data_IF_214692593096
#
_entry.id   IF_214692593096
#
_cell.length_a   1.000
_cell.length_b   1.000
_cell.length_c   1.000
_cell.angle_alpha   90.00
_cell.angle_beta   90.00
_cell.angle_gamma   90.00
#
_symmetry.space_group_name_H-M   'P 1'
#
loop_
_entity.id
_entity.type
_entity.pdbx_description
1 polymer ?
#
# COMPACT_ATOMS: atom_id res chain seq x y z
N UNK A 1 38.15 2.97 4.88
CA UNK A 1 38.27 1.58 5.17
C UNK A 1 38.77 1.50 6.64
N UNK A 2 37.51 0.53 7.40
CA UNK A 2 38.24 -0.39 8.51
C UNK A 2 36.75 -1.44 8.13
N UNK A 3 36.87 -2.61 8.03
CA UNK A 3 35.96 -3.38 7.67
C UNK A 3 35.37 -3.77 8.85
N UNK A 4 34.01 -3.83 9.42
CA UNK A 4 33.05 -4.66 10.66
C UNK A 4 32.70 -5.77 10.12
N UNK A 5 33.53 -6.94 10.79
CA UNK A 5 32.80 -8.40 10.70
C UNK A 5 31.69 -8.89 12.03
N UNK A 6 30.63 -9.58 10.80
CA UNK A 6 29.40 -10.15 11.11
C UNK A 6 29.75 -11.50 12.02
N UNK A 7 29.67 -11.19 13.00
CA UNK A 7 29.55 -12.36 14.27
C UNK A 7 27.87 -12.89 13.85
N UNK A 8 28.19 -14.43 13.19
CA UNK A 8 26.81 -15.37 13.26
C UNK A 8 26.94 -16.00 14.72
N UNK A 9 26.12 -16.31 15.59
CA UNK A 9 26.15 -17.34 16.42
C UNK A 9 24.92 -17.73 16.21
N UNK A 10 25.63 -19.23 16.03
CA UNK A 10 24.82 -20.34 16.17
C UNK A 10 23.87 -20.82 17.86
N UNK A 11 22.84 -21.29 17.66
CA UNK A 11 22.85 -22.06 18.87
C UNK A 11 21.86 -23.25 18.34
N UNK A 12 23.00 -24.24 18.73
CA UNK A 12 22.39 -25.72 18.79
C UNK A 12 21.76 -26.00 19.82
N UNK A 13 20.79 -26.50 20.53
CA UNK A 13 20.29 -27.08 21.72
C UNK A 13 20.26 -29.08 21.11
N UNK A 14 20.52 -29.72 21.52
CA UNK A 14 20.61 -31.36 21.32
C UNK A 14 20.81 -31.65 23.28
N UNK A 15 19.28 -32.34 23.09
CA UNK A 15 19.12 -33.16 24.73
C UNK A 15 18.28 -33.55 25.17
N UNK A 16 17.35 -34.88 25.50
CA UNK A 16 17.83 -36.32 25.72
C UNK A 16 16.62 -37.03 25.91
N UNK A 17 16.31 -38.05 25.55
CA UNK A 17 16.67 -39.48 25.75
C UNK A 17 15.98 -40.06 26.50
N UNK A 18 15.22 -40.60 26.61
CA UNK A 18 15.41 -42.08 27.65
C UNK A 18 14.15 -43.24 26.93
N UNK A 19 14.38 -44.13 27.19
CA UNK A 19 13.90 -45.66 26.80
C UNK A 19 13.09 -46.58 27.86
N UNK A 20 12.64 -47.30 27.07
CA UNK A 20 12.08 -48.76 27.20
C UNK A 20 10.73 -49.24 28.76
N UNK A 21 10.00 -49.95 28.51
CA UNK A 21 10.34 -51.47 27.88
C UNK A 21 8.47 -51.89 27.50
N UNK A 22 8.25 -53.12 26.90
CA UNK A 22 6.65 -53.53 26.65
C UNK A 22 6.05 -54.72 27.46
N UNK A 23 4.77 -55.10 27.37
CA UNK A 23 3.97 -55.86 28.07
C UNK A 23 2.93 -56.57 26.97
N UNK A 24 2.37 -57.67 26.96
CA UNK A 24 1.43 -58.17 25.45
C UNK A 24 0.27 -58.68 25.58
N UNK A 25 -0.31 -58.44 24.28
CA UNK A 25 -1.12 -59.73 24.02
C UNK A 25 -2.86 -59.68 24.58
N UNK A 26 -3.64 -59.98 24.00
CA UNK A 26 -5.05 -61.03 23.81
C UNK A 26 -5.61 -60.09 22.96
N UNK A 27 -6.33 -60.68 21.25
CA UNK A 27 -6.98 -60.73 20.30
C UNK A 27 -8.45 -60.87 20.86
N UNK A 28 -9.57 -60.41 20.28
CA UNK A 28 -10.84 -61.13 19.35
C UNK A 28 -11.87 -59.88 19.30
N UNK A 29 -12.05 -60.21 17.71
CA UNK A 29 -13.42 -59.88 17.21
C UNK A 29 -14.25 -58.72 16.78
N UNK A 30 -14.65 -57.95 15.61
CA UNK A 30 -15.79 -57.98 14.93
C UNK A 30 -16.53 -56.87 15.91
N UNK A 31 -16.72 -56.02 15.28
CA UNK A 31 -18.21 -55.37 14.26
C UNK A 31 -17.56 -54.45 13.45
N UNK A 32 -18.02 -54.41 12.45
CA UNK A 32 -17.71 -53.02 10.68
C UNK A 32 -18.53 -51.81 11.26
N UNK A 33 -17.62 -51.29 11.14
CA UNK A 33 -18.37 -49.63 11.08
C UNK A 33 -17.30 -48.65 10.34
N UNK A 34 -17.28 -49.18 8.65
CA UNK A 34 -16.51 -47.95 7.76
C UNK A 34 -17.29 -46.22 7.80
N UNK A 35 -16.85 -45.56 8.73
CA UNK A 35 -16.67 -43.81 8.79
C UNK A 35 -15.53 -43.77 8.30
N UNK A 36 -15.47 -43.47 6.99
CA UNK A 36 -14.16 -42.80 6.49
C UNK A 36 -13.90 -41.21 6.80
N UNK A 37 -13.60 -41.52 7.52
CA UNK A 37 -12.74 -40.00 8.09
C UNK A 37 -11.75 -39.82 6.98
N UNK A 38 -11.73 -39.39 5.80
CA UNK A 38 -10.87 -38.37 5.12
C UNK A 38 -10.33 -37.65 6.26
N UNK A 39 -9.23 -38.17 7.01
CA UNK A 39 -7.95 -37.66 7.86
C UNK A 39 -7.61 -36.53 6.09
N UNK A 40 -7.37 -35.47 5.72
CA UNK A 40 -6.42 -35.05 4.98
C UNK A 40 -4.93 -35.04 4.89
N UNK A 41 -3.85 -35.70 4.93
CA UNK A 41 -2.78 -35.76 5.27
C UNK A 41 -2.46 -33.98 4.84
N UNK A 42 -1.78 -33.04 6.45
CA UNK A 42 -1.51 -32.24 6.19
C UNK A 42 0.16 -32.14 5.59
N UNK A 43 0.28 -32.97 4.73
CA UNK A 43 2.29 -33.10 4.35
C UNK A 43 1.83 -33.32 2.55
N UNK A 44 0.53 -33.03 2.28
CA UNK A 44 0.76 -32.80 0.33
C UNK A 44 0.50 -31.12 0.17
N UNK A 45 1.67 -30.39 -0.28
CA UNK A 45 1.62 -29.03 -0.72
C UNK A 45 0.41 -28.61 -1.42
N UNK A 46 -0.38 -28.23 -1.01
CA UNK A 46 -1.51 -27.23 -1.65
C UNK A 46 -0.83 -26.99 -3.27
N UNK A 47 -1.48 -28.14 -4.21
CA UNK A 47 -0.96 -27.88 -5.80
C UNK A 47 -1.61 -26.76 -6.50
N UNK A 48 -2.69 -25.58 -5.81
CA UNK A 48 -4.13 -25.03 -6.45
C UNK A 48 -2.98 -23.93 -6.00
N UNK A 49 -2.20 -23.20 -6.78
CA UNK A 49 -1.62 -21.79 -6.58
C UNK A 49 -2.85 -20.84 -7.76
N UNK A 50 -2.96 -19.70 -6.62
CA UNK A 50 -3.87 -18.45 -7.40
C UNK A 50 -2.95 -18.05 -8.60
N UNK A 51 -3.90 -18.18 -9.89
CA UNK A 51 -2.74 -17.23 -10.76
C UNK A 51 -3.71 -15.92 -11.19
N UNK A 52 -3.35 -15.41 -11.60
CA UNK A 52 -3.42 -13.68 -11.85
C UNK A 52 -2.74 -13.65 -13.44
N UNK A 53 -3.78 -13.50 -13.80
CA UNK A 53 -3.60 -12.84 -15.47
C UNK A 53 -3.70 -11.50 -15.70
N UNK A 54 -2.37 -10.62 -16.18
CA UNK A 54 -2.31 -9.24 -15.88
C UNK A 54 -2.50 -8.69 -14.59
N UNK A 55 -2.55 -7.33 -14.80
CA UNK A 55 -2.30 -6.09 -13.94
C UNK A 55 -3.87 -6.24 -12.59
N UNK A 56 -3.30 -6.09 -11.16
CA UNK A 56 -4.46 -6.03 -10.31
C UNK A 56 -4.19 -4.64 -9.84
N UNK A 57 -6.01 -4.43 -10.41
CA UNK A 57 -6.36 -3.01 -9.84
C UNK A 57 -6.36 -2.42 -8.28
N UNK A 58 -5.82 -1.99 -7.27
CA UNK A 58 -6.24 -1.83 -6.24
C UNK A 58 -7.18 -0.48 -5.94
N UNK A 59 -7.21 0.48 -6.67
CA UNK A 59 -8.42 1.61 -6.87
C UNK A 59 -8.80 2.01 -8.20
N UNK A 60 -9.99 2.37 -8.40
CA UNK A 60 -10.53 2.37 -9.52
C UNK A 60 -11.72 3.38 -9.02
N UNK A 61 -11.29 4.61 -9.87
CA UNK A 61 -11.57 6.10 -9.88
C UNK A 61 -12.99 6.73 -10.95
N UNK A 62 -14.12 6.87 -10.83
CA UNK A 62 -15.09 7.05 -12.31
C UNK A 62 -14.30 8.84 -12.19
N UNK A 63 -14.39 9.39 -12.96
CA UNK A 63 -13.54 11.09 -12.84
C UNK A 63 -14.75 11.40 -13.69
N UNK A 64 -15.51 11.56 -13.72
CA UNK A 64 -16.73 11.56 -14.88
C UNK A 64 -17.62 12.82 -13.82
N UNK A 65 -17.71 12.65 -12.67
CA UNK A 65 -18.38 13.73 -11.59
C UNK A 65 -17.28 14.88 -11.66
N UNK A 66 -16.09 14.95 -11.89
CA UNK A 66 -14.97 16.05 -11.43
C UNK A 66 -14.30 16.60 -13.03
N UNK A 67 -14.74 15.69 -13.74
CA UNK A 67 -13.76 16.37 -15.21
C UNK A 67 -15.26 16.30 -16.22
N UNK A 68 -16.05 15.53 -16.39
CA UNK A 68 -17.33 15.53 -17.40
C UNK A 68 -16.53 14.65 -18.55
N UNK A 69 -15.47 13.79 -18.03
CA UNK A 69 -14.68 12.87 -19.03
C UNK A 69 -15.34 11.75 -18.56
N UNK A 70 -15.61 10.93 -19.32
CA UNK A 70 -15.86 8.84 -19.37
C UNK A 70 -14.86 8.79 -19.11
N UNK A 71 -14.16 8.70 -17.90
CA UNK A 71 -12.58 8.47 -17.69
C UNK A 71 -12.05 7.66 -16.54
N UNK A 72 -11.51 6.52 -16.05
CA UNK A 72 -11.19 5.62 -14.98
C UNK A 72 -10.15 6.27 -14.95
N UNK A 73 -9.58 6.95 -13.24
CA UNK A 73 -8.40 6.81 -12.68
C UNK A 73 -8.05 5.17 -12.17
N UNK A 74 -7.21 4.34 -12.31
CA UNK A 74 -6.73 2.71 -11.62
C UNK A 74 -5.17 2.77 -11.31
N UNK A 75 -5.53 2.59 -9.88
CA UNK A 75 -3.97 2.53 -9.66
C UNK A 75 -3.75 0.61 -9.34
N UNK A 76 -2.64 0.09 -10.19
CA UNK A 76 -2.51 -1.39 -10.80
C UNK A 76 -1.23 -1.50 -9.95
N UNK A 77 -1.41 -2.96 -9.40
CA UNK A 77 -0.42 -3.83 -9.24
C UNK A 77 0.35 -4.18 -10.70
N UNK A 78 1.25 -3.92 -10.95
CA UNK A 78 1.87 -4.52 -12.33
C UNK A 78 2.77 -5.71 -12.34
N UNK A 79 3.26 -5.91 -10.98
CA UNK A 79 4.73 -6.68 -11.11
C UNK A 79 4.74 -6.76 -9.34
N UNK A 80 4.78 -7.73 -8.19
CA UNK A 80 4.72 -7.96 -7.44
C UNK A 80 4.37 -8.90 -6.36
N UNK A 81 3.51 -8.72 -5.23
CA UNK A 81 3.14 -10.02 -4.44
C UNK A 81 1.73 -9.76 -3.77
N UNK A 82 0.87 -9.98 -3.71
CA UNK A 82 -0.74 -10.45 -3.14
C UNK A 82 0.24 -11.61 -1.68
N UNK A 83 -0.44 -11.01 -0.53
CA UNK A 83 -0.56 -11.97 0.50
C UNK A 83 -1.71 -11.49 1.70
N UNK A 84 -1.95 -12.28 2.79
CA UNK A 84 -2.47 -12.18 3.45
C UNK A 84 -1.79 -12.01 4.85
N UNK A 85 -1.25 -11.91 5.88
CA UNK A 85 -1.06 -11.27 7.33
C UNK A 85 -1.84 -10.86 8.14
N UNK A 86 -2.48 -11.27 9.14
CA UNK A 86 -3.30 -11.20 9.91
C UNK A 86 -2.47 -11.12 11.48
N UNK A 87 -1.42 -11.51 11.81
CA UNK A 87 -0.89 -10.66 12.94
C UNK A 87 -0.77 -8.86 13.08
N UNK A 88 -0.83 -8.47 14.18
CA UNK A 88 -0.51 -7.70 14.52
C UNK A 88 0.22 -6.62 13.87
N UNK A 89 0.44 -6.13 12.72
CA UNK A 89 1.39 -4.93 12.28
C UNK A 89 0.50 -3.38 11.62
N UNK A 90 0.84 -2.64 11.28
CA UNK A 90 0.15 -1.60 10.26
C UNK A 90 -0.19 -1.82 9.28
N UNK A 91 0.09 -3.02 8.83
CA UNK A 91 0.05 -3.44 7.52
C UNK A 91 -1.42 -5.01 7.50
N UNK A 92 -1.89 -5.22 8.66
CA UNK A 92 -2.84 -6.37 9.11
C UNK A 92 -3.64 -6.79 7.48
N UNK A 93 -3.75 -7.79 7.71
CA UNK A 93 -4.91 -8.19 6.63
C UNK A 93 -4.37 -8.49 5.08
N UNK A 94 -4.83 -7.96 4.18
CA UNK A 94 -4.59 -7.97 2.73
C UNK A 94 -3.09 -7.32 2.69
N UNK A 95 -2.01 -7.82 1.59
CA UNK A 95 -1.40 -6.51 1.40
C UNK A 95 -1.11 -6.97 -0.10
N UNK A 96 -0.58 -5.74 -0.62
CA UNK A 96 -0.30 -5.80 -2.09
C UNK A 96 0.97 -4.63 -2.47
N UNK A 97 2.37 -5.51 -2.26
CA UNK A 97 3.51 -4.87 -2.97
C UNK A 97 4.35 -5.18 -4.08
N UNK A 98 5.04 -4.24 -4.40
CA UNK A 98 5.78 -4.29 -5.89
C UNK A 98 5.34 -3.07 -6.54
N UNK A 99 6.16 -3.88 -8.16
CA UNK A 99 5.25 -1.69 -9.15
C UNK A 99 4.15 -1.74 -9.27
N UNK A 100 3.83 -0.10 -9.03
CA UNK A 100 2.48 0.19 -9.25
C UNK A 100 2.50 0.88 -10.44
N UNK A 101 1.45 1.21 -11.21
CA UNK A 101 1.19 2.16 -12.30
C UNK A 101 -0.29 2.68 -12.09
N UNK A 102 -0.09 3.94 -12.26
CA UNK A 102 -1.65 4.59 -12.22
C UNK A 102 -1.82 4.65 -14.17
N UNK A 103 -3.05 4.56 -14.34
CA UNK A 103 -3.46 4.04 -15.49
C UNK A 103 -5.08 4.95 -15.97
N UNK A 104 -4.79 6.12 -17.07
CA UNK A 104 -6.13 6.61 -17.16
C UNK A 104 -6.56 5.67 -18.58
N UNK A 105 -8.05 5.71 -18.38
CA UNK A 105 -8.54 4.76 -19.52
C UNK A 105 -10.26 5.35 -19.89
N UNK A 106 -10.72 5.08 -20.83
CA UNK A 106 -11.91 5.50 -21.28
C UNK A 106 -12.89 4.47 -20.95
N UNK A 107 -13.82 4.75 -21.05
CA UNK A 107 -15.06 3.58 -20.54
C UNK A 107 -15.33 2.30 -21.32
N UNK A 108 -14.31 1.98 -22.44
CA UNK A 108 -14.17 0.93 -23.36
C UNK A 108 -12.60 0.13 -23.13
N UNK A 109 -12.26 0.73 -22.08
CA UNK A 109 -11.10 -0.06 -21.80
C UNK A 109 -9.54 0.65 -22.60
N UNK A 110 -9.40 1.72 -23.75
CA UNK A 110 -8.77 2.05 -24.09
C UNK A 110 -7.79 2.53 -23.59
N UNK A 111 -6.64 2.75 -23.22
CA UNK A 111 -5.79 3.43 -22.64
C UNK A 111 -4.96 4.54 -22.93
N UNK A 112 -5.45 5.80 -21.89
CA UNK A 112 -4.98 7.14 -22.27
C UNK A 112 -3.54 7.95 -21.76
N UNK A 113 -3.22 6.85 -20.61
CA UNK A 113 -1.96 7.46 -19.99
C UNK A 113 -1.97 6.36 -19.03
N UNK A 114 -0.18 5.58 -19.08
CA UNK A 114 0.17 4.99 -18.17
C UNK A 114 1.38 6.12 -17.42
N UNK A 115 1.54 5.77 -15.70
CA UNK A 115 2.15 6.90 -15.22
C UNK A 115 2.61 5.65 -14.65
N UNK A 116 4.21 5.48 -14.19
CA UNK A 116 5.35 4.39 -13.34
C UNK A 116 5.37 4.90 -12.45
N UNK A 117 4.21 5.34 -10.90
CA UNK A 117 3.78 5.66 -9.95
C UNK A 117 5.21 5.08 -8.77
N UNK A 118 5.76 3.66 -9.12
CA UNK A 118 6.54 3.34 -8.12
C UNK A 118 8.10 3.92 -8.63
N UNK A 119 8.45 4.61 -9.53
CA UNK A 119 9.52 5.25 -10.04
C UNK A 119 10.13 6.65 -9.38
N UNK A 120 8.74 7.04 -8.69
CA UNK A 120 8.48 8.14 -7.70
C UNK A 120 8.36 7.84 -6.39
N UNK A 121 8.93 6.60 -5.52
CA UNK A 121 8.78 6.51 -4.23
C UNK A 121 10.15 5.87 -4.12
N UNK A 122 10.98 6.23 -3.04
CA UNK A 122 12.41 5.31 -2.99
C UNK A 122 12.37 3.86 -2.60
N UNK A 123 11.13 3.36 -1.38
CA UNK A 123 10.90 2.32 -1.10
C UNK A 123 9.72 1.91 -2.04
N UNK A 124 9.73 0.31 -1.67
CA UNK A 124 8.76 -0.25 -2.02
C UNK A 124 6.72 -0.28 -1.84
N UNK A 125 6.39 0.13 -2.44
CA UNK A 125 4.89 0.80 -2.06
C UNK A 125 4.05 -0.80 -1.67
N UNK A 126 3.22 -0.24 -0.86
CA UNK A 126 2.65 -1.33 0.06
C UNK A 126 1.41 -1.06 0.38
N UNK A 127 -0.18 -1.34 -0.81
CA UNK A 127 -1.27 -1.11 -0.07
C UNK A 127 -1.89 -2.10 0.58
N UNK A 128 -2.74 -2.53 1.68
CA UNK A 128 -3.42 -3.19 2.81
C UNK A 128 -4.99 -3.07 2.58
N UNK A 129 -5.18 -2.05 1.35
CA UNK A 129 -6.88 -1.78 1.47
C UNK A 129 -7.13 -1.63 0.16
N UNK A 130 -8.10 -1.76 -0.41
CA UNK A 130 -9.05 -0.94 -1.49
C UNK A 130 -9.32 0.23 -0.89
N UNK A 131 -8.94 1.07 -1.99
CA UNK A 131 -9.35 2.78 -1.45
C UNK A 131 -9.79 3.11 -2.89
N UNK A 132 -11.10 4.84 -2.92
CA UNK A 132 -10.55 5.90 -3.37
C UNK A 132 -9.39 6.75 -3.22
N UNK A 133 -9.28 7.24 -4.55
CA UNK A 133 -8.52 8.61 -4.50
C UNK A 133 -9.43 9.93 -4.15
N UNK A 134 -9.06 10.65 -3.76
CA UNK A 134 -9.19 11.97 -3.32
C UNK A 134 -8.91 13.08 -4.06
N UNK A 135 -9.91 14.37 -4.54
CA UNK A 135 -9.60 14.62 -5.98
C UNK A 135 -10.18 16.36 -5.51
N UNK A 136 -8.99 17.18 -6.26
CA UNK A 136 -9.38 18.94 -5.99
C UNK A 136 -8.33 19.35 -6.78
N UNK A 137 -8.22 21.48 -6.99
CA UNK A 137 -7.56 21.55 -7.81
C UNK A 137 -6.25 22.32 -6.62
N UNK A 138 -4.97 22.10 -6.22
CA UNK A 138 -4.45 22.39 -5.38
C UNK A 138 -3.67 23.85 -5.83
N UNK A 139 -3.60 23.49 -7.02
CA UNK A 139 -2.15 24.61 -7.53
C UNK A 139 -3.30 25.93 -8.68
N UNK A 140 -4.25 25.51 -8.72
CA UNK A 140 -5.17 27.00 -9.19
C UNK A 140 -5.07 26.60 -10.95
N UNK A 141 -4.62 25.68 -11.37
CA UNK A 141 -4.64 25.12 -13.02
C UNK A 141 -5.79 25.06 -13.54
N UNK A 142 -6.90 24.72 -13.06
CA UNK A 142 -7.84 23.84 -13.34
C UNK A 142 -7.56 22.65 -13.47
N UNK A 143 -6.54 21.51 -13.43
CA UNK A 143 -5.70 20.45 -13.50
C UNK A 143 -6.80 19.74 -12.57
N UNK A 144 -6.66 18.31 -12.32
CA UNK A 144 -7.63 17.65 -11.53
C UNK A 144 -5.85 17.30 -10.36
N UNK A 145 -6.09 17.39 -8.88
CA UNK A 145 -4.73 17.09 -8.39
C UNK A 145 -5.17 15.88 -7.23
N UNK A 146 -4.61 15.18 -7.00
CA UNK A 146 -4.77 14.05 -6.17
C UNK A 146 -3.44 13.54 -5.16
N UNK A 147 -4.14 12.81 -4.14
CA UNK A 147 -2.70 12.52 -3.32
C UNK A 147 -2.34 11.04 -3.88
N UNK A 148 -1.19 10.33 -3.42
CA UNK A 148 -1.02 9.22 -3.21
C UNK A 148 -0.15 9.13 -1.85
N UNK A 149 -0.93 7.87 -1.20
CA UNK A 149 -0.31 8.47 0.40
C UNK A 149 0.55 6.48 0.81
N UNK A 150 1.78 6.62 1.06
CA UNK A 150 1.78 5.27 2.20
C UNK A 150 2.05 5.67 3.49
N UNK A 151 2.32 4.52 4.27
CA UNK A 151 2.05 4.20 5.70
C UNK A 151 3.33 4.75 5.92
N UNK A 152 3.59 6.00 7.02
CA UNK A 152 4.90 6.51 7.81
C UNK A 152 4.78 5.96 9.13
N UNK A 153 3.77 6.23 10.05
CA UNK A 153 3.82 5.91 11.66
C UNK A 153 2.94 5.49 12.09
N UNK A 154 2.58 5.21 13.54
CA UNK A 154 1.19 5.55 13.97
C UNK A 154 0.42 6.53 14.22
N UNK A 155 1.17 7.91 13.73
CA UNK A 155 0.82 9.04 13.89
C UNK A 155 0.26 9.96 12.04
N UNK A 156 0.74 9.21 11.46
CA UNK A 156 0.22 9.83 9.92
C UNK A 156 0.82 8.66 8.93
N UNK A 157 0.54 9.44 7.71
CA UNK A 157 1.06 9.00 6.22
C UNK A 157 1.96 9.76 5.51
N UNK A 158 2.85 9.57 4.65
CA UNK A 158 3.85 9.93 4.08
C UNK A 158 2.66 10.35 2.55
N UNK A 159 2.57 11.51 1.56
CA UNK A 159 2.05 11.60 0.88
C UNK A 159 2.85 12.64 -0.42
N UNK A 160 2.72 12.26 -1.29
CA UNK A 160 2.69 12.53 -2.84
C UNK A 160 1.98 13.62 -3.37
N UNK A 161 1.64 14.14 -4.13
CA UNK A 161 0.76 15.42 -4.75
C UNK A 161 0.98 15.17 -6.09
N UNK A 162 -0.23 14.72 -6.77
CA UNK A 162 -0.21 14.34 -8.44
C UNK A 162 -0.97 15.37 -8.90
N UNK A 163 -0.98 15.89 -10.42
CA UNK A 163 -1.83 15.56 -11.33
C UNK A 163 -1.90 15.70 -12.72
N UNK A 164 -3.28 15.54 -12.78
CA UNK A 164 -3.73 15.19 -14.47
C UNK A 164 -3.65 16.10 -15.20
N UNK A 165 -3.16 16.52 -15.99
CA UNK A 165 -2.99 18.15 -16.65
C UNK A 165 -4.28 17.43 -18.21
N UNK A 166 -4.69 18.32 -19.10
CA UNK A 166 -5.56 18.50 -20.12
C UNK A 166 -5.36 17.42 -21.20
N UNK A 167 -3.92 17.24 -21.30
CA UNK A 167 -3.53 15.94 -22.64
C UNK A 167 -3.38 14.51 -21.85
N UNK A 168 -4.35 14.43 -20.49
CA UNK A 168 -4.15 13.55 -19.90
C UNK A 168 -3.53 12.64 -19.51
N UNK A 169 -1.83 13.54 -18.95
CA UNK A 169 -0.76 13.11 -19.03
C UNK A 169 -0.60 13.08 -17.34
N UNK A 170 -0.42 12.34 -16.39
CA UNK A 170 0.05 11.87 -14.85
C UNK A 170 1.40 13.18 -14.54
N UNK A 171 1.17 13.86 -13.76
CA UNK A 171 2.73 14.15 -13.32
C UNK A 171 2.67 14.74 -11.41
N UNK A 172 4.13 14.32 -11.09
CA UNK A 172 4.66 15.15 -9.73
C UNK A 172 4.14 16.43 -9.12
N UNK A 173 3.28 17.14 -8.53
CA UNK A 173 3.13 18.61 -7.80
C UNK A 173 4.71 18.41 -6.56
N UNK A 174 5.62 19.21 -7.18
CA UNK A 174 6.67 18.88 -6.37
C UNK A 174 6.58 20.11 -5.20
N UNK A 175 7.20 19.57 -3.61
CA UNK A 175 7.04 20.21 -2.81
C UNK A 175 8.52 20.55 -2.71
N UNK A 176 8.91 21.87 -2.38
CA UNK A 176 10.33 22.40 -2.33
C UNK A 176 10.81 21.76 -0.83
N UNK A 177 12.02 20.97 -1.35
CA UNK A 177 12.85 20.69 -0.32
C UNK A 177 12.15 19.75 0.73
N UNK A 178 10.96 18.59 0.24
CA UNK A 178 10.22 18.15 1.10
C UNK A 178 9.66 17.07 -0.16
N UNK A 179 10.41 15.79 -0.24
CA UNK A 179 9.89 14.53 -1.01
C UNK A 179 8.63 14.27 -0.89
N UNK A 180 8.31 14.16 0.44
CA UNK A 180 6.77 13.85 1.27
C UNK A 180 6.24 14.32 1.89
N UNK A 181 5.03 14.25 1.64
CA UNK A 181 4.71 15.36 3.16
C UNK A 181 4.01 14.67 3.88
N UNK A 182 4.23 14.97 5.06
CA UNK A 182 4.12 13.32 5.97
C UNK A 182 2.46 14.65 7.17
N UNK A 183 1.46 13.65 7.18
CA UNK A 183 0.51 14.49 7.43
C UNK A 183 -0.32 13.66 8.49
N UNK A 184 -0.87 13.98 9.26
CA UNK A 184 -1.32 13.46 10.50
C UNK A 184 -2.86 13.23 10.40
N UNK A 185 -3.15 12.42 11.01
CA UNK A 185 -4.80 12.74 10.26
C UNK A 185 -5.35 11.82 8.57
N UNK A 186 -5.87 12.51 8.58
CA UNK A 186 -6.42 12.57 6.89
C UNK A 186 -7.37 12.12 6.54
N UNK A 187 -8.08 11.33 5.43
CA UNK A 187 -9.78 11.05 5.00
C UNK A 187 -8.90 9.39 5.09
N UNK A 188 -7.97 9.26 4.36
CA UNK A 188 -7.87 7.67 3.84
C UNK A 188 -6.57 7.63 4.00
N UNK A 189 -5.35 6.51 4.35
CA UNK A 189 -4.04 5.92 4.31
C UNK A 189 -3.38 6.46 2.85
N UNK A 190 -3.94 6.06 1.91
CA UNK A 190 -3.60 5.97 0.94
C UNK A 190 -3.84 7.25 -0.11
N UNK A 191 -4.62 7.99 -0.27
CA UNK A 191 -4.95 8.89 -0.44
C UNK A 191 -5.59 10.25 0.59
N UNK A 192 -5.64 11.47 0.52
CA UNK A 192 -6.56 12.39 1.49
C UNK A 192 -6.96 13.62 0.73
N UNK A 193 -7.95 13.98 1.28
CA UNK A 193 -7.60 15.45 0.44
C UNK A 193 -7.17 16.58 1.53
N UNK A 194 -6.26 17.70 0.74
CA UNK A 194 -5.69 18.73 1.60
C UNK A 194 -6.57 20.04 1.74
N UNK A 195 -6.28 20.32 2.98
CA UNK A 195 -6.80 21.54 3.22
C UNK A 195 -6.60 22.91 3.10
N UNK A 196 -7.41 22.92 1.60
CA UNK A 196 -7.24 24.05 1.21
C UNK A 196 -7.76 25.96 1.46
N UNK A 197 -6.51 26.54 1.46
CA UNK A 197 -7.03 27.67 1.76
C UNK A 197 -7.46 28.59 1.20
N UNK A 198 -6.82 28.69 0.16
CA UNK A 198 -7.46 29.66 -1.46
C UNK A 198 -7.19 28.44 -2.72
N UNK A 199 -6.76 29.27 -3.91
CA UNK A 199 -6.84 28.33 -4.66
C UNK A 199 -5.63 27.92 -5.59
N UNK A 200 -4.48 28.10 -4.87
CA UNK A 200 -3.19 28.29 -5.18
C UNK A 200 -2.23 27.57 -3.93
N UNK A 201 -3.24 27.44 -2.37
CA UNK A 201 -2.64 26.99 -1.15
C UNK A 201 -3.44 26.07 -0.83
N UNK A 202 -2.67 25.20 0.42
CA UNK A 202 -3.29 24.62 1.31
C UNK A 202 -2.44 24.21 2.47
N UNK A 203 -3.14 24.00 3.46
CA UNK A 203 -2.17 23.75 4.93
C UNK A 203 -2.40 22.35 4.99
N UNK A 204 -1.57 21.69 6.02
CA UNK A 204 -1.25 20.22 6.65
C UNK A 204 -0.86 20.46 8.10
N UNK A 205 -1.69 19.12 8.44
CA UNK A 205 -1.52 19.01 10.20
C UNK A 205 -0.22 18.03 10.27
N UNK A 206 0.77 18.12 11.35
CA UNK A 206 1.34 16.57 12.13
C UNK A 206 1.50 17.29 12.86
N UNK A 207 1.39 15.99 13.86
CA UNK A 207 1.30 15.83 14.93
C UNK A 207 2.64 15.55 15.82
N UNK A 208 3.37 16.88 16.99
CA UNK A 208 4.61 16.14 17.07
C UNK A 208 5.11 16.29 18.94
N UNK A 209 5.22 14.66 18.42
CA UNK A 209 5.67 13.88 19.82
C UNK A 209 5.83 14.54 20.86
N UNK A 210 7.19 15.46 20.33
CA UNK A 210 8.02 15.85 21.27
C UNK A 210 7.36 17.66 22.03
N UNK A 211 6.18 18.11 21.65
CA UNK A 211 5.71 19.15 22.30
C UNK A 211 4.09 18.56 22.69
N UNK A 212 3.60 17.11 21.73
CA UNK A 212 2.54 16.89 22.22
C UNK A 212 1.14 17.74 21.97
N UNK A 213 1.27 18.08 20.45
CA UNK A 213 0.52 18.98 20.33
C UNK A 213 0.43 18.89 18.10
N UNK A 214 -0.57 19.19 17.24
CA UNK A 214 -0.76 19.15 16.13
C UNK A 214 0.45 20.50 15.46
N UNK A 215 0.70 20.62 14.72
CA UNK A 215 1.80 21.30 14.35
C UNK A 215 1.07 21.88 12.64
N UNK A 216 0.73 22.94 12.55
CA UNK A 216 0.04 23.35 11.00
C UNK A 216 1.56 23.67 9.81
N UNK A 217 1.25 23.58 8.81
CA UNK A 217 2.32 23.99 7.68
C UNK A 217 1.51 24.48 6.80
N UNK A 218 1.73 25.39 6.09
CA UNK A 218 0.93 26.42 4.76
C UNK A 218 1.96 26.61 3.61
N UNK A 219 1.09 25.97 2.56
CA UNK A 219 2.47 25.45 0.97
C UNK A 219 1.26 26.49 0.12
N UNK A 220 2.11 27.24 -0.67
CA UNK A 220 1.48 28.02 -1.97
C UNK A 220 2.48 27.71 -3.19
N UNK A 221 1.67 27.44 -3.93
CA UNK A 221 2.04 27.04 -5.52
C UNK A 221 2.41 28.54 -5.76
N UNK A 222 4.22 27.98 -5.91
CA UNK A 222 4.89 29.57 -7.00
C UNK A 222 5.13 28.82 -8.40
N UNK A 223 4.12 28.42 -9.21
CA UNK A 223 4.60 27.92 -10.40
C UNK A 223 4.80 26.76 -10.95
N UNK A 224 5.61 26.27 -10.27
CA UNK A 224 6.60 25.04 -10.57
C UNK A 224 6.87 23.80 -9.29
N UNK A 225 6.42 24.78 -8.17
CA UNK A 225 6.42 23.81 -6.72
C UNK A 225 5.64 24.11 -5.65
N UNK A 226 5.67 23.47 -4.52
CA UNK A 226 4.78 23.99 -3.48
C UNK A 226 5.75 24.73 -2.65
N UNK A 227 5.73 25.62 -2.22
CA UNK A 227 6.36 26.41 -1.02
C UNK A 227 6.16 26.47 0.23
N UNK A 228 6.64 26.14 1.62
CA UNK A 228 5.87 26.29 2.25
C UNK A 228 6.86 27.98 2.80
N UNK A 229 5.14 27.97 3.27
CA UNK A 229 6.03 29.56 4.42
C UNK A 229 5.58 29.48 5.61
N UNK A 230 5.92 31.05 6.39
CA UNK A 230 5.82 30.55 7.67
C UNK A 230 4.57 30.92 8.25
#
# INVERSE_FOLDING_TARGET
MKSVAIMIIFLCLIGCGNENNPIPNTAENDVNEQVESTKGSLNDPISDLITVTGPMTISSNDMYPIIQKNYLLNLQLVKGRYYEDWSPSPYKGRGWTGEFQLVISDDYGNVKSIFQISDYFTEDLIFNALFEIEFDDYNGDANIDFTIGQYGSSNGNFYKIFTITDDDQIKELPVKGIPELFISGGTNRYSTKLDKLDDVSFKKTAYDNSIGKDIEATFIWEGNEFVRTE
#
